data_IF_049620184296
#
_entry.id   IF_049620184296
#
_cell.length_a   1.000
_cell.length_b   1.000
_cell.length_c   1.000
_cell.angle_alpha   90.00
_cell.angle_beta   90.00
_cell.angle_gamma   90.00
#
_symmetry.space_group_name_H-M   'P 1'
#
loop_
_entity.id
_entity.type
_entity.pdbx_description
1 polymer ?
#
# COMPACT_ATOMS: atom_id res chain seq x y z
N UNK A 1 -6.55 24.47 20.97
CA UNK A 1 -5.58 22.83 19.97
C UNK A 1 -6.61 22.74 19.35
N UNK A 2 -5.68 22.37 18.15
CA UNK A 2 -6.73 21.82 16.91
C UNK A 2 -6.16 20.25 17.35
N UNK A 3 -6.69 19.42 17.43
CA UNK A 3 -6.85 17.58 17.70
C UNK A 3 -6.23 17.37 16.14
N UNK A 4 -4.62 17.07 16.24
CA UNK A 4 -3.89 16.35 15.02
C UNK A 4 -4.87 15.05 14.48
N UNK A 5 -5.68 15.25 13.59
CA UNK A 5 -6.01 14.03 13.18
C UNK A 5 -4.38 13.63 11.99
N UNK A 6 -4.54 12.01 12.67
CA UNK A 6 -3.84 10.68 11.83
C UNK A 6 -3.75 10.74 10.38
N UNK A 7 -3.53 10.96 9.90
CA UNK A 7 -3.16 10.15 8.37
C UNK A 7 -3.79 8.88 8.25
N UNK A 8 -4.20 8.35 7.13
CA UNK A 8 -5.18 7.00 6.62
C UNK A 8 -3.94 6.29 5.42
N UNK A 9 -3.91 4.59 6.26
CA UNK A 9 -3.09 4.09 5.74
C UNK A 9 -4.00 3.01 4.73
N UNK A 10 -3.75 3.45 3.34
CA UNK A 10 -4.47 2.66 2.09
C UNK A 10 -3.76 1.50 2.11
N UNK A 11 -4.21 0.42 1.29
CA UNK A 11 -3.82 -0.58 0.72
C UNK A 11 -4.15 -0.99 -0.66
N UNK A 12 -3.10 -0.80 -1.33
CA UNK A 12 -3.53 -0.52 -2.53
C UNK A 12 -2.46 -1.66 -3.58
N UNK A 13 -3.59 -2.62 -4.25
CA UNK A 13 -3.36 -3.56 -5.34
C UNK A 13 -2.94 -3.03 -6.26
N UNK A 14 -2.25 -4.02 -6.71
CA UNK A 14 -1.07 -4.47 -7.88
C UNK A 14 -2.11 -5.43 -8.56
N UNK A 15 -1.54 -5.46 -10.02
CA UNK A 15 -1.75 -6.92 -10.60
C UNK A 15 -1.20 -7.67 -10.17
N UNK A 16 -1.82 -9.03 -10.29
CA UNK A 16 -1.08 -10.06 -9.88
C UNK A 16 0.12 -10.93 -11.04
N UNK A 17 -0.09 -10.47 -11.76
CA UNK A 17 1.14 -11.00 -12.84
C UNK A 17 1.59 -9.47 -12.96
N UNK A 18 3.24 -9.50 -11.93
CA UNK A 18 4.26 -8.53 -11.78
C UNK A 18 4.51 -7.97 -13.03
N UNK A 19 4.44 -8.33 -14.62
CA UNK A 19 4.71 -7.81 -16.01
C UNK A 19 3.51 -7.12 -16.74
N UNK A 20 2.70 -7.16 -15.88
CA UNK A 20 0.93 -6.67 -16.53
C UNK A 20 1.42 -4.91 -16.49
N UNK A 21 1.11 -4.25 -17.48
CA UNK A 21 1.78 -2.44 -17.54
C UNK A 21 0.35 -1.77 -17.75
N UNK A 22 -0.89 -2.88 -17.28
CA UNK A 22 -1.81 -2.07 -17.03
C UNK A 22 -2.31 -1.49 -15.76
N UNK A 23 -2.97 -0.87 -15.47
CA UNK A 23 -3.52 -0.74 -13.89
C UNK A 23 -4.57 -1.24 -13.69
N UNK A 24 -4.96 -2.15 -12.46
CA UNK A 24 -6.11 -2.71 -12.08
C UNK A 24 -6.66 -1.67 -11.17
N UNK A 25 -6.47 -0.18 -10.59
CA UNK A 25 -7.22 0.51 -9.23
C UNK A 25 -8.26 1.01 -10.58
N UNK A 26 -9.14 1.38 -9.91
CA UNK A 26 -10.78 1.64 -10.11
C UNK A 26 -10.14 3.40 -10.10
N UNK A 27 -11.02 4.00 -11.53
CA UNK A 27 -10.63 5.59 -10.89
C UNK A 27 -10.36 6.60 -10.10
N UNK A 28 -11.78 6.05 -8.93
CA UNK A 28 -11.32 6.56 -8.05
C UNK A 28 -10.50 6.77 -7.03
N UNK A 29 -9.46 4.91 -6.75
CA UNK A 29 -8.80 4.86 -6.07
C UNK A 29 -7.39 5.38 -6.98
N UNK A 30 -7.32 5.48 -8.01
CA UNK A 30 -6.07 6.15 -8.92
C UNK A 30 -5.67 7.61 -8.15
N UNK A 31 -7.08 8.73 -8.21
CA UNK A 31 -7.15 9.40 -7.64
C UNK A 31 -6.79 9.84 -6.32
N UNK A 32 -6.76 8.88 -5.56
CA UNK A 32 -5.94 9.11 -3.97
C UNK A 32 -4.92 8.86 -4.66
N UNK A 33 -4.61 7.62 -4.86
CA UNK A 33 -2.77 7.32 -5.13
C UNK A 33 -2.36 8.58 -5.72
N UNK A 34 -2.94 9.29 -6.15
CA UNK A 34 -2.11 10.72 -6.98
C UNK A 34 -1.58 11.39 -5.98
N UNK A 35 -2.65 11.51 -5.37
CA UNK A 35 -2.26 12.53 -3.78
C UNK A 35 -1.22 12.22 -2.53
N UNK A 36 -0.52 11.07 -2.47
CA UNK A 36 0.38 10.19 -2.05
C UNK A 36 1.43 10.61 -2.40
N UNK A 37 2.30 10.74 -1.32
CA UNK A 37 4.36 11.27 -0.72
C UNK A 37 4.32 9.78 -0.69
N UNK A 38 4.06 9.27 0.67
CA UNK A 38 4.56 8.39 1.05
C UNK A 38 4.05 6.49 0.88
N UNK A 39 5.06 5.65 0.78
CA UNK A 39 4.64 4.14 0.12
C UNK A 39 5.85 3.35 0.84
N UNK A 40 4.53 2.35 1.63
CA UNK A 40 5.54 1.35 2.20
C UNK A 40 5.29 0.28 1.21
N UNK A 41 6.54 -0.62 0.81
CA UNK A 41 6.31 -1.84 -0.34
C UNK A 41 6.98 -3.00 -0.05
N UNK A 42 6.87 -4.00 -0.43
CA UNK A 42 7.35 -5.39 0.00
C UNK A 42 8.78 -5.10 -1.16
N UNK A 43 8.47 -4.59 -2.60
CA UNK A 43 9.78 -4.54 -2.89
C UNK A 43 9.64 -3.21 -4.14
N UNK A 44 11.02 -2.24 -3.91
CA UNK A 44 10.38 -1.30 -4.88
C UNK A 44 10.80 -1.05 -6.29
N UNK A 45 11.31 -1.92 -6.49
CA UNK A 45 11.36 -2.11 -8.17
C UNK A 45 9.80 -2.26 -8.71
N UNK A 46 9.40 -3.24 -8.03
CA UNK A 46 7.69 -3.67 -8.27
C UNK A 46 6.89 -2.72 -8.41
N UNK A 47 7.05 -1.79 -7.47
CA UNK A 47 6.27 -0.79 -6.46
C UNK A 47 6.54 0.37 -7.29
N UNK A 48 7.58 0.89 -7.68
CA UNK A 48 7.98 1.81 -8.65
C UNK A 48 7.35 1.60 -10.37
N UNK A 49 7.22 0.46 -10.55
CA UNK A 49 6.57 -0.14 -12.10
C UNK A 49 5.52 0.30 -12.11
N UNK A 50 4.75 -0.70 -11.33
CA UNK A 50 2.71 -0.36 -10.93
C UNK A 50 2.51 1.04 -10.94
N UNK A 51 3.29 2.06 -10.23
CA UNK A 51 3.03 3.06 -9.63
C UNK A 51 3.23 3.84 -10.97
N UNK A 52 4.25 3.57 -12.06
CA UNK A 52 4.05 4.28 -13.43
C UNK A 52 3.08 4.13 -14.02
N UNK A 53 2.65 2.87 -14.36
CA UNK A 53 1.50 2.31 -14.77
C UNK A 53 0.45 3.10 -14.77
N UNK A 54 0.07 3.81 -13.36
CA UNK A 54 -1.07 4.93 -13.23
C UNK A 54 -1.30 6.68 -13.83
N UNK A 55 0.14 6.48 -14.90
CA UNK A 55 0.31 8.22 -15.03
C UNK A 55 0.59 9.17 -14.13
N UNK A 56 1.03 8.94 -12.99
CA UNK A 56 0.87 10.01 -11.61
C UNK A 56 1.62 11.05 -12.65
N UNK A 57 1.16 12.29 -11.81
CA UNK A 57 1.06 13.77 -12.64
C UNK A 57 2.80 13.90 -11.67
N UNK A 58 2.59 13.73 -10.91
CA UNK A 58 4.25 13.73 -9.51
C UNK A 58 5.36 12.65 -10.30
N UNK A 59 6.05 13.14 -10.28
CA UNK A 59 7.63 11.73 -10.96
C UNK A 59 7.18 11.24 -9.58
N UNK A 60 7.66 9.87 -9.75
CA UNK A 60 7.70 8.23 -9.01
C UNK A 60 9.20 8.94 -8.14
N UNK A 61 10.30 9.26 -8.71
CA UNK A 61 11.16 9.94 -8.24
C UNK A 61 11.26 11.02 -6.87
N UNK A 62 10.11 11.62 -6.93
CA UNK A 62 9.71 12.18 -5.47
C UNK A 62 8.85 11.42 -4.59
N UNK A 63 8.33 10.71 -4.63
CA UNK A 63 7.53 9.38 -3.57
C UNK A 63 8.72 9.32 -2.93
N UNK A 64 8.28 8.82 -1.41
CA UNK A 64 9.24 8.10 -0.79
C UNK A 64 8.78 6.78 -0.24
N UNK A 65 9.74 6.00 -0.14
CA UNK A 65 9.60 4.90 -0.42
C UNK A 65 10.74 4.09 0.79
N UNK A 66 9.65 3.38 2.30
CA UNK A 66 10.42 2.61 2.48
C UNK A 66 9.77 0.74 2.15
N UNK A 67 10.79 -0.19 2.51
CA UNK A 67 10.58 -1.28 2.13
C UNK A 67 9.96 -2.18 3.60
N UNK A 68 9.33 -3.35 3.61
CA UNK A 68 8.62 -4.18 4.31
C UNK A 68 8.58 -5.54 3.85
N UNK A 69 10.03 -6.06 4.33
CA UNK A 69 9.83 -7.48 4.11
C UNK A 69 9.88 -8.34 5.27
N UNK A 70 10.16 -9.70 4.68
CA UNK A 70 10.23 -10.86 5.74
C UNK A 70 11.04 -10.59 6.75
N UNK A 71 12.10 -9.84 6.48
CA UNK A 71 13.35 -9.27 7.46
C UNK A 71 12.85 -7.92 8.25
N UNK A 72 12.14 -7.43 7.91
CA UNK A 72 11.78 -5.98 8.26
C UNK A 72 11.32 -6.26 9.86
N UNK A 73 12.17 -5.53 10.61
CA UNK A 73 11.87 -6.16 12.44
C UNK A 73 10.52 -4.90 12.88
N UNK A 74 10.31 -5.62 13.69
CA UNK A 74 8.94 -4.23 14.25
C UNK A 74 8.92 -2.81 14.68
N UNK A 75 10.38 -2.58 14.79
CA UNK A 75 10.88 -1.17 15.81
C UNK A 75 10.79 -0.29 14.33
N UNK A 76 11.19 -1.39 12.83
CA UNK A 76 11.38 -0.46 11.42
C UNK A 76 9.97 -0.17 11.28
N UNK A 77 9.30 -0.84 11.37
CA UNK A 77 8.11 -0.96 10.89
C UNK A 77 7.24 0.22 11.97
N UNK A 78 7.14 0.65 13.37
CA UNK A 78 6.76 1.34 13.88
C UNK A 78 7.33 2.62 13.33
N UNK A 79 8.67 2.75 13.02
CA UNK A 79 9.24 3.89 12.28
C UNK A 79 8.70 4.51 10.79
N UNK A 80 8.27 3.69 10.44
CA UNK A 80 7.42 3.37 9.15
C UNK A 80 5.53 4.48 9.47
N UNK A 81 5.11 4.40 10.32
CA UNK A 81 4.31 4.75 10.73
C UNK A 81 4.27 5.94 11.07
N UNK A 82 5.02 6.49 11.23
CA UNK A 82 5.38 8.28 11.93
C UNK A 82 4.82 9.15 10.52
N UNK A 83 4.72 9.40 9.54
CA UNK A 83 4.14 9.80 8.43
C UNK A 83 2.59 10.25 9.31
N UNK A 84 1.73 9.05 8.85
CA UNK A 84 0.11 8.52 9.64
C UNK A 84 0.41 9.23 11.05
N UNK A 85 1.16 9.28 12.01
CA UNK A 85 0.80 9.96 13.49
C UNK A 85 1.13 11.41 12.80
N UNK A 86 1.87 11.85 12.04
CA UNK A 86 2.15 13.39 11.50
C UNK A 86 0.97 13.88 10.66
N UNK A 87 -0.22 12.85 10.50
CA UNK A 87 -1.04 13.35 9.34
C UNK A 87 -1.19 13.08 8.19
N UNK A 88 -0.46 12.57 7.61
CA UNK A 88 -0.03 12.20 6.55
C UNK A 88 -0.49 10.73 6.17
N UNK A 89 -0.44 10.38 4.98
CA UNK A 89 -1.69 9.17 4.55
C UNK A 89 -0.23 8.64 3.35
N UNK A 90 -0.57 7.12 3.95
CA UNK A 90 0.72 6.44 2.92
C UNK A 90 -0.23 5.18 2.37
N UNK A 91 0.51 4.84 1.34
CA UNK A 91 -0.14 3.89 0.45
C UNK A 91 0.76 2.52 1.07
N UNK A 92 0.26 1.53 1.17
CA UNK A 92 1.02 -0.09 1.42
C UNK A 92 0.62 -0.95 0.26
N UNK A 93 2.09 -1.63 -0.48
CA UNK A 93 1.80 -2.18 -1.73
C UNK A 93 2.59 -3.25 -1.24
N UNK A 94 2.12 -4.84 -2.15
CA UNK A 94 2.88 -5.69 -2.14
C UNK A 94 3.05 -6.26 -3.22
N UNK A 95 3.92 -7.12 -3.68
CA UNK A 95 4.86 -7.55 -4.99
C UNK A 95 3.25 -8.20 -5.90
N UNK A 96 2.46 -8.46 -5.59
CA UNK A 96 1.20 -8.97 -6.04
C UNK A 96 0.05 -9.08 -5.70
N UNK A 97 -1.08 -8.66 -6.38
CA UNK A 97 -2.71 -8.37 -5.48
C UNK A 97 -2.57 -7.61 -4.13
N UNK A 98 -3.60 -8.01 -3.66
CA UNK A 98 -4.04 -7.68 -2.61
C UNK A 98 -3.10 -7.17 -1.26
N UNK A 99 -2.09 -6.05 -1.00
CA UNK A 99 -1.62 -6.09 0.05
C UNK A 99 -2.15 -6.43 1.53
N UNK A 100 -1.16 -7.12 2.68
CA UNK A 100 -1.64 -7.45 3.60
C UNK A 100 -2.48 -9.01 3.99
N UNK A 101 -2.49 -9.98 2.70
CA UNK A 101 -2.70 -11.01 3.29
C UNK A 101 -1.93 -12.28 2.36
N UNK A 102 -1.24 -12.81 3.55
CA UNK A 102 -0.18 -13.78 3.49
C UNK A 102 1.21 -13.03 2.89
N UNK A 103 1.23 -11.68 3.55
CA UNK A 103 2.46 -10.88 3.19
C UNK A 103 2.80 -10.30 4.39
N UNK A 104 4.20 -9.55 4.56
CA UNK A 104 4.42 -9.22 5.77
C UNK A 104 3.66 -7.67 5.78
N UNK A 105 2.91 -6.98 5.01
CA UNK A 105 1.69 -5.57 5.00
C UNK A 105 1.11 -6.20 6.23
N UNK A 106 0.59 -7.25 6.73
CA UNK A 106 -0.19 -7.17 7.60
C UNK A 106 0.22 -6.67 8.99
N UNK A 107 1.61 -7.24 9.47
CA UNK A 107 1.95 -6.23 10.75
C UNK A 107 2.00 -5.49 10.40
N UNK A 108 2.15 -4.05 9.75
CA UNK A 108 1.79 -2.86 9.60
C UNK A 108 0.42 -2.64 9.58
N UNK A 109 -0.69 -3.24 9.45
CA UNK A 109 -2.49 -3.25 9.29
C UNK A 109 -2.43 -2.99 11.05
N UNK A 110 -1.69 -4.57 11.24
CA UNK A 110 -1.80 -4.58 12.91
C UNK A 110 -1.42 -3.75 13.88
N UNK A 111 -0.44 -3.04 13.61
CA UNK A 111 0.56 -1.98 14.09
C UNK A 111 -0.25 -0.59 14.18
N UNK A 112 -0.97 -0.59 13.00
CA UNK A 112 -1.80 1.00 12.72
C UNK A 112 -3.05 0.68 13.17
N UNK A 113 -3.78 -0.51 13.62
CA UNK A 113 -5.11 -0.82 14.44
C UNK A 113 -4.74 0.04 15.80
N UNK A 114 -3.31 -0.40 16.36
CA UNK A 114 -2.74 -0.23 17.75
C UNK A 114 -2.44 1.10 18.14
N UNK A 115 -2.51 1.52 16.77
CA UNK A 115 -2.60 3.05 17.04
C UNK A 115 -3.93 4.22 16.52
N UNK A 116 -4.98 3.39 16.36
CA UNK A 116 -6.01 4.11 15.92
C UNK A 116 -6.11 4.77 14.65
N UNK A 117 -5.47 4.19 14.17
CA UNK A 117 -5.17 4.38 12.59
C UNK A 117 -5.55 4.17 11.99
N UNK A 118 -6.64 4.98 11.10
CA UNK A 118 -7.62 4.49 9.83
C UNK A 118 -7.18 3.98 9.05
N UNK A 119 -7.42 2.33 8.86
CA UNK A 119 -7.27 1.24 7.44
C UNK A 119 -8.08 1.35 6.37
N UNK A 120 -7.87 2.12 5.39
CA UNK A 120 -8.50 1.25 3.98
C UNK A 120 -8.31 0.44 3.23
N UNK A 121 -8.85 -0.58 3.02
CA UNK A 121 -8.81 -1.87 1.68
C UNK A 121 -9.28 -0.81 0.61
N UNK A 122 -8.00 -0.89 -0.44
CA UNK A 122 -8.96 -0.64 -1.69
C UNK A 122 -9.55 -2.16 -3.03
N UNK A 123 -10.49 -1.80 -3.29
CA UNK A 123 -10.78 -2.96 -4.42
C UNK A 123 -9.79 -3.55 -4.92
N UNK A 124 -9.24 -4.95 -5.59
CA UNK A 124 -8.55 -5.25 -6.15
C UNK A 124 -8.41 -6.62 -6.37
N UNK A 125 -7.34 -8.06 -7.45
CA UNK A 125 -7.36 -8.86 -7.45
C UNK A 125 -6.60 -9.48 -6.21
N UNK A 126 -7.16 -10.85 -6.12
CA UNK A 126 -6.64 -11.92 -5.16
C UNK A 126 -6.28 -13.61 -5.50
N UNK A 127 -5.53 -13.87 -5.85
CA UNK A 127 -4.96 -15.28 -6.06
C UNK A 127 -6.24 -16.58 -5.42
N UNK A 128 -5.72 -16.65 -4.41
CA UNK A 128 -6.33 -16.88 -3.34
C UNK A 128 -8.60 -16.46 -3.64
N UNK A 129 -8.72 -15.53 -3.54
CA UNK A 129 -10.04 -15.70 -3.96
C UNK A 129 -11.10 -16.52 -5.31
N UNK A 130 -9.39 -15.76 -6.44
CA UNK A 130 -10.21 -16.11 -7.62
C UNK A 130 -9.59 -17.31 -7.98
N UNK A 131 -8.97 -18.19 -6.95
CA UNK A 131 -8.70 -20.00 -6.58
C UNK A 131 -10.17 -20.71 -6.56
N UNK A 132 -10.90 -19.60 -5.41
CA UNK A 132 -11.28 -20.27 -4.55
C UNK A 132 -13.14 -19.89 -6.01
N UNK A 133 -12.95 -19.25 -5.94
CA UNK A 133 -14.16 -19.03 -7.41
C UNK A 133 -14.43 -20.11 -7.96
N UNK A 134 -13.13 -20.20 -8.85
CA UNK A 134 -12.96 -21.42 -9.68
C UNK A 134 -12.86 -22.58 -9.22
N UNK A 135 -13.06 -23.00 -7.79
CA UNK A 135 -12.91 -24.53 -7.41
C UNK A 135 -14.23 -25.06 -7.34
N UNK A 136 -15.25 -23.85 -7.31
CA UNK A 136 -16.73 -24.29 -7.05
C UNK A 136 -17.17 -24.96 -5.97
#
# INVERSE_FOLDING_TARGET
>A
MTDKTNGCLYLIPVPIDQNAKESILLENHRKIVERLDYFVVENEKTARFHLSALNLQKPINQLHFEVLDKSTIEEEITNYLRPLLEGFDIGLISESGCPAVADPGSKMVALAHQKNIKVIPMIGPSSIILALMASG
#
